data_IF_557082632511
#
_entry.id   IF_557082632511
#
_cell.length_a   1.000
_cell.length_b   1.000
_cell.length_c   1.000
_cell.angle_alpha   90.00
_cell.angle_beta   90.00
_cell.angle_gamma   90.00
#
_symmetry.space_group_name_H-M   'P 1'
#
loop_
_entity.id
_entity.type
_entity.pdbx_description
1 polymer ?
#
# COMPACT_ATOMS: atom_id res chain seq x y z
N UNK A 1 -28.27 28.05 27.24
CA UNK A 1 -27.89 29.02 26.03
C UNK A 1 -27.43 28.11 25.62
N UNK A 2 -28.03 28.05 23.98
CA UNK A 2 -27.32 26.75 22.77
C UNK A 2 -26.48 27.66 22.35
N UNK A 3 -25.27 26.53 21.80
CA UNK A 3 -24.52 26.60 21.09
C UNK A 3 -24.67 27.60 19.64
N UNK A 4 -25.70 27.43 19.52
CA UNK A 4 -25.66 28.03 18.04
C UNK A 4 -26.15 29.38 18.10
N UNK A 5 -26.78 30.02 18.93
CA UNK A 5 -26.97 31.31 19.35
C UNK A 5 -25.61 32.10 19.25
N UNK A 6 -24.27 31.16 20.58
CA UNK A 6 -23.37 31.44 21.05
C UNK A 6 -22.12 31.73 19.74
N UNK A 7 -22.38 30.70 19.37
CA UNK A 7 -21.42 30.72 17.51
C UNK A 7 -21.95 31.55 16.28
N UNK A 8 -22.95 32.16 16.27
CA UNK A 8 -23.36 32.92 15.21
C UNK A 8 -23.20 34.27 16.03
N UNK A 9 -23.05 34.78 17.19
CA UNK A 9 -23.00 36.08 17.45
C UNK A 9 -21.44 36.61 17.75
N UNK A 10 -21.07 35.31 17.82
CA UNK A 10 -18.98 35.42 17.44
C UNK A 10 -19.10 35.74 16.32
N UNK A 11 -19.09 35.16 15.12
CA UNK A 11 -19.12 35.22 13.67
C UNK A 11 -19.69 36.58 13.10
N UNK A 12 -20.80 36.98 13.87
CA UNK A 12 -21.28 38.11 13.38
C UNK A 12 -20.53 38.73 13.45
N UNK A 13 -20.06 39.29 14.90
CA UNK A 13 -19.09 40.39 15.36
C UNK A 13 -17.57 40.35 14.82
N UNK A 14 -17.01 38.80 14.49
CA UNK A 14 -15.27 38.86 13.89
C UNK A 14 -15.65 38.97 12.55
N UNK A 15 -16.52 39.08 11.54
CA UNK A 15 -16.77 39.56 10.40
C UNK A 15 -17.31 40.44 10.27
N UNK A 16 -17.76 41.20 10.76
CA UNK A 16 -18.37 42.33 10.80
C UNK A 16 -20.05 42.19 9.91
N UNK A 17 -20.48 40.74 10.29
CA UNK A 17 -21.83 40.74 9.63
C UNK A 17 -22.74 41.43 10.18
N UNK A 18 -23.76 41.85 9.78
CA UNK A 18 -24.89 42.89 10.57
C UNK A 18 -26.15 41.77 10.44
N UNK A 19 -27.15 41.79 11.82
CA UNK A 19 -27.86 41.15 11.62
C UNK A 19 -28.96 40.96 10.44
N UNK A 20 -29.20 42.50 10.09
CA UNK A 20 -30.19 42.68 9.19
C UNK A 20 -29.34 41.93 7.60
N UNK A 21 -28.17 41.76 7.30
CA UNK A 21 -27.25 40.98 6.12
C UNK A 21 -28.11 39.55 6.10
N UNK A 22 -27.77 38.71 7.37
CA UNK A 22 -28.07 37.49 7.71
C UNK A 22 -29.45 37.45 7.67
N UNK A 23 -30.39 38.35 8.09
CA UNK A 23 -31.90 38.46 8.01
C UNK A 23 -32.41 38.22 6.49
N UNK A 24 -31.74 39.09 5.49
CA UNK A 24 -31.98 39.45 4.28
C UNK A 24 -31.55 37.89 3.05
N UNK A 25 -30.27 37.21 3.99
CA UNK A 25 -29.79 36.00 3.35
C UNK A 25 -30.43 34.85 3.46
N UNK A 26 -31.49 35.03 4.31
CA UNK A 26 -32.32 34.02 5.32
C UNK A 26 -33.61 34.06 4.69
N UNK A 27 -34.03 35.11 4.06
CA UNK A 27 -35.43 35.59 4.09
C UNK A 27 -36.40 35.97 5.54
N UNK A 28 -35.85 36.02 6.36
CA UNK A 28 -36.26 35.90 7.64
C UNK A 28 -36.85 37.18 8.34
N UNK A 29 -37.58 38.00 9.21
CA UNK A 29 -37.55 39.20 9.23
C UNK A 29 -36.54 39.23 10.80
N UNK A 30 -35.66 40.91 10.44
CA UNK A 30 -34.66 41.11 11.83
C UNK A 30 -34.53 40.55 12.89
N UNK A 31 -35.92 40.77 13.38
CA UNK A 31 -36.63 40.57 14.88
C UNK A 31 -35.64 39.06 15.48
N UNK A 32 -35.98 38.26 14.47
CA UNK A 32 -35.28 36.88 14.77
C UNK A 32 -34.25 36.68 15.04
N UNK A 33 -33.85 36.81 13.86
CA UNK A 33 -31.80 36.95 13.68
C UNK A 33 -31.43 37.72 15.21
N UNK A 34 -32.60 38.83 15.44
CA UNK A 34 -31.89 39.91 16.67
C UNK A 34 -31.92 38.34 18.29
N UNK A 35 -32.92 37.95 18.26
CA UNK A 35 -33.27 37.10 19.17
C UNK A 35 -32.31 36.14 19.23
N UNK A 36 -31.42 35.18 18.32
CA UNK A 36 -30.56 34.67 17.91
C UNK A 36 -29.52 34.75 18.05
N UNK A 37 -29.12 36.05 17.88
CA UNK A 37 -28.11 36.96 18.28
C UNK A 37 -27.71 37.37 19.61
N UNK A 38 -28.61 37.52 20.20
CA UNK A 38 -28.54 38.09 21.83
C UNK A 38 -29.33 36.69 22.98
N UNK A 39 -29.18 35.57 22.44
CA UNK A 39 -29.40 34.33 22.82
C UNK A 39 -30.51 34.06 23.88
N UNK A 40 -31.68 34.97 23.26
CA UNK A 40 -32.96 34.79 24.11
C UNK A 40 -33.88 33.53 23.49
N UNK A 41 -33.10 33.09 22.16
CA UNK A 41 -33.79 31.93 21.40
C UNK A 41 -32.81 31.49 20.87
N UNK A 42 -32.65 30.05 20.39
CA UNK A 42 -31.72 29.42 19.43
C UNK A 42 -32.61 29.00 18.33
N UNK A 43 -31.90 29.18 16.91
CA UNK A 43 -32.25 28.30 15.67
C UNK A 43 -32.67 27.36 15.47
N UNK A 44 -33.55 26.64 15.43
CA UNK A 44 -33.31 24.96 15.08
C UNK A 44 -32.60 24.60 14.28
N UNK A 45 -32.43 23.02 14.23
CA UNK A 45 -31.80 22.40 13.66
C UNK A 45 -30.93 22.48 12.20
N UNK A 46 -32.32 22.59 11.69
CA UNK A 46 -33.11 22.67 9.96
C UNK A 46 -32.26 24.56 9.88
N UNK A 47 -32.92 25.61 10.87
CA UNK A 47 -32.57 26.94 10.65
C UNK A 47 -30.95 26.99 10.64
N UNK A 48 -30.09 26.23 11.35
CA UNK A 48 -28.87 26.31 11.24
C UNK A 48 -28.21 26.20 10.55
N UNK A 49 -28.89 25.13 9.55
CA UNK A 49 -28.42 24.64 7.97
C UNK A 49 -28.30 25.95 6.77
N UNK A 50 -29.76 26.40 6.97
CA UNK A 50 -30.13 27.84 6.33
C UNK A 50 -28.95 29.07 6.46
N UNK A 51 -28.40 28.96 7.92
CA UNK A 51 -27.84 29.79 8.63
C UNK A 51 -26.36 29.69 7.82
N UNK A 52 -25.70 28.88 7.78
CA UNK A 52 -24.77 28.53 7.07
C UNK A 52 -24.57 28.60 5.39
N UNK A 53 -25.86 28.27 4.75
CA UNK A 53 -25.77 28.65 3.44
C UNK A 53 -25.87 30.13 3.12
N UNK A 54 -26.84 30.98 4.01
CA UNK A 54 -26.49 32.54 4.06
C UNK A 54 -25.21 33.09 4.04
N UNK A 55 -24.65 32.69 5.05
CA UNK A 55 -22.96 32.95 5.85
C UNK A 55 -22.10 32.88 4.65
N UNK A 56 -22.65 31.45 4.01
CA UNK A 56 -21.64 31.29 2.93
C UNK A 56 -21.65 32.18 1.50
N UNK A 57 -23.22 32.66 1.25
CA UNK A 57 -23.35 33.75 0.55
C UNK A 57 -22.61 34.75 0.76
N UNK A 58 -22.46 34.93 1.47
CA UNK A 58 -22.23 36.35 2.15
C UNK A 58 -20.88 36.50 2.49
N UNK A 59 -20.16 35.62 3.13
CA UNK A 59 -18.62 35.41 3.16
C UNK A 59 -18.33 33.98 3.53
N UNK A 60 -17.59 33.15 2.45
CA UNK A 60 -17.42 31.43 2.66
C UNK A 60 -16.65 31.09 3.77
N UNK A 61 -15.98 31.94 4.35
CA UNK A 61 -15.03 31.66 5.61
C UNK A 61 -16.04 32.34 6.67
N UNK A 62 -16.62 33.04 6.86
CA UNK A 62 -17.69 32.97 8.57
C UNK A 62 -18.91 31.44 8.32
N UNK A 63 -19.15 31.59 7.04
CA UNK A 63 -20.00 30.10 7.42
C UNK A 63 -18.99 28.59 8.04
N UNK A 64 -17.63 28.75 6.96
CA UNK A 64 -16.93 27.58 7.79
C UNK A 64 -16.50 27.78 9.06
N UNK A 65 -16.37 28.80 9.22
CA UNK A 65 -15.79 29.02 11.25
C UNK A 65 -17.30 29.16 11.88
N UNK A 66 -18.62 29.46 11.39
CA UNK A 66 -19.90 29.07 12.02
C UNK A 66 -19.93 27.85 12.67
N UNK A 67 -20.15 26.80 11.37
CA UNK A 67 -19.89 25.73 11.03
C UNK A 67 -18.63 25.01 12.78
N UNK A 68 -17.88 25.60 12.59
CA UNK A 68 -16.83 25.04 13.96
C UNK A 68 -17.27 25.76 15.16
N UNK A 69 -17.14 27.03 14.81
CA UNK A 69 -18.11 27.41 16.28
C UNK A 69 -19.10 26.38 16.91
N UNK A 70 -20.39 25.92 16.14
CA UNK A 70 -21.77 25.93 16.34
C UNK A 70 -21.40 24.27 16.78
N UNK A 71 -20.75 23.58 15.98
CA UNK A 71 -20.66 21.85 15.87
C UNK A 71 -19.59 22.07 17.52
N UNK A 72 -18.47 22.81 17.45
CA UNK A 72 -17.33 22.65 18.85
C UNK A 72 -16.91 21.73 18.97
N UNK A 73 -15.84 20.97 18.21
CA UNK A 73 -14.86 19.96 18.59
C UNK A 73 -15.34 18.93 18.00
N UNK A 74 -16.63 18.44 17.37
CA UNK A 74 -18.07 17.20 16.90
C UNK A 74 -17.40 17.48 15.48
N UNK A 75 -16.40 18.70 14.84
CA UNK A 75 -15.73 18.16 13.75
C UNK A 75 -14.02 17.56 13.95
N UNK A 76 -14.12 17.02 15.13
CA UNK A 76 -13.64 15.81 14.99
C UNK A 76 -14.93 14.93 14.24
N UNK A 77 -14.93 14.84 13.03
CA UNK A 77 -14.62 13.92 11.90
C UNK A 77 -13.35 13.03 12.12
N UNK A 78 -13.66 11.81 12.91
CA UNK A 78 -12.82 11.02 12.64
C UNK A 78 -11.75 10.88 11.77
N UNK A 79 -10.69 11.65 11.75
CA UNK A 79 -9.53 11.76 10.59
C UNK A 79 -10.02 11.31 9.42
N UNK A 80 -10.83 11.41 8.03
CA UNK A 80 -10.49 10.55 7.05
C UNK A 80 -9.32 10.26 6.76
N UNK A 81 -8.62 8.88 6.96
CA UNK A 81 -7.12 8.73 7.00
C UNK A 81 -6.73 9.54 6.13
N UNK A 82 -5.50 10.61 7.47
CA UNK A 82 -4.50 11.41 6.73
C UNK A 82 -4.94 11.58 5.14
N UNK A 83 -5.44 12.12 4.46
CA UNK A 83 -4.70 12.92 2.87
C UNK A 83 -2.83 13.41 3.52
N UNK A 84 -2.52 12.38 3.19
CA UNK A 84 -0.70 12.35 3.41
C UNK A 84 -0.40 13.58 1.92
N UNK A 85 -0.46 15.08 3.00
CA UNK A 85 -0.24 16.22 2.21
C UNK A 85 1.21 16.16 2.62
N UNK A 86 1.95 16.65 0.78
CA UNK A 86 3.00 16.97 0.49
C UNK A 86 3.51 18.51 1.44
N UNK A 87 4.63 17.93 2.25
CA UNK A 87 4.99 19.44 2.47
C UNK A 87 5.21 20.62 1.54
N UNK A 88 4.85 21.72 2.13
CA UNK A 88 4.57 22.78 1.46
C UNK A 88 5.99 23.67 0.96
N UNK A 89 6.11 23.86 0.18
CA UNK A 89 7.50 24.95 -0.61
C UNK A 89 6.93 25.73 -1.41
N UNK A 90 7.79 27.24 -0.86
CA UNK A 90 7.97 28.50 -1.94
C UNK A 90 9.09 28.10 -2.60
N UNK A 91 9.88 26.73 -2.97
CA UNK A 91 10.85 26.63 -4.18
C UNK A 91 10.32 26.09 -5.22
N UNK A 92 9.52 25.24 -5.11
CA UNK A 92 8.53 24.34 -6.17
C UNK A 92 7.19 24.22 -5.63
N UNK A 93 6.58 23.97 -7.25
CA UNK A 93 5.14 23.85 -7.33
C UNK A 93 4.32 22.63 -6.63
N UNK A 94 4.58 22.39 -5.20
CA UNK A 94 3.73 20.78 -5.10
C UNK A 94 2.15 20.60 -4.86
N UNK A 95 1.68 21.42 -5.46
CA UNK A 95 0.12 21.43 -6.02
C UNK A 95 0.24 20.74 -7.49
N UNK A 96 1.50 20.69 -8.36
CA UNK A 96 1.85 19.61 -9.49
C UNK A 96 2.56 18.71 -9.66
N UNK A 97 3.27 18.47 -8.47
CA UNK A 97 3.93 17.39 -7.88
C UNK A 97 2.33 16.62 -7.74
N UNK A 98 1.11 16.95 -6.56
CA UNK A 98 0.63 16.23 -6.12
C UNK A 98 -0.43 15.62 -7.67
N UNK A 99 -0.92 16.43 -8.63
CA UNK A 99 -1.15 15.81 -9.84
C UNK A 99 -0.71 14.68 -10.54
N UNK A 100 1.04 14.16 -10.40
CA UNK A 100 1.26 13.43 -11.04
C UNK A 100 0.86 11.93 -11.61
N UNK A 101 0.03 11.33 -10.59
CA UNK A 101 -0.77 10.18 -10.49
C UNK A 101 -2.37 10.56 -11.04
N UNK A 102 -2.75 11.93 -11.06
CA UNK A 102 -4.05 11.92 -11.38
C UNK A 102 -4.87 11.27 -12.75
N UNK A 103 -3.73 10.73 -13.58
CA UNK A 103 -4.27 10.02 -14.88
C UNK A 103 -3.31 8.81 -14.97
N UNK A 104 -3.53 7.89 -14.37
CA UNK A 104 -2.53 6.46 -14.41
C UNK A 104 -3.48 5.15 -15.03
N UNK A 105 -3.35 4.80 -16.06
CA UNK A 105 -3.56 3.21 -16.55
C UNK A 105 -2.87 2.27 -15.72
N UNK A 106 -1.84 2.28 -16.07
CA UNK A 106 -0.17 1.62 -15.57
C UNK A 106 0.10 1.75 -14.37
N UNK A 107 1.06 0.81 -14.26
CA UNK A 107 2.13 1.53 -13.29
C UNK A 107 3.30 2.14 -13.38
N UNK A 108 3.41 2.57 -14.73
CA UNK A 108 5.06 2.68 -14.95
C UNK A 108 5.32 4.28 -14.10
N UNK A 109 3.91 5.45 -14.10
CA UNK A 109 4.57 6.82 -13.39
C UNK A 109 4.70 6.33 -11.95
N UNK A 110 4.12 5.79 -11.07
CA UNK A 110 4.31 5.03 -9.81
C UNK A 110 5.89 4.37 -9.18
N UNK A 111 6.14 3.51 -10.28
CA UNK A 111 7.28 2.88 -10.27
C UNK A 111 8.52 3.48 -10.85
N UNK A 112 8.34 4.83 -12.23
CA UNK A 112 9.55 5.28 -12.33
C UNK A 112 9.62 6.79 -11.55
N UNK A 113 8.63 7.37 -10.85
CA UNK A 113 8.89 8.20 -9.63
C UNK A 113 9.74 7.31 -8.59
N UNK A 114 9.11 6.74 -8.16
CA UNK A 114 9.65 5.80 -6.54
C UNK A 114 10.90 5.38 -7.17
N UNK A 115 11.22 5.25 -8.33
CA UNK A 115 12.79 4.77 -8.63
C UNK A 115 13.74 5.96 -8.77
N UNK A 116 13.16 6.95 -9.00
CA UNK A 116 13.45 7.87 -9.39
C UNK A 116 14.08 8.40 -7.61
N UNK A 117 13.24 8.62 -6.62
CA UNK A 117 13.53 9.03 -5.26
C UNK A 117 14.61 7.51 -4.75
N UNK A 118 14.38 6.56 -5.14
CA UNK A 118 15.52 5.45 -4.56
C UNK A 118 17.07 5.49 -5.07
N UNK A 119 17.12 6.08 -6.31
CA UNK A 119 18.52 6.51 -6.88
C UNK A 119 19.10 7.48 -6.56
N UNK A 120 17.95 9.07 -5.76
CA UNK A 120 18.02 9.89 -5.22
C UNK A 120 18.90 9.72 -4.34
N UNK A 121 18.34 9.06 -3.27
CA UNK A 121 18.60 8.50 -2.07
C UNK A 121 20.54 7.93 -2.02
N UNK A 122 20.17 6.66 -2.96
CA UNK A 122 21.24 6.42 -3.17
C UNK A 122 22.41 6.63 -4.36
N UNK A 123 22.49 8.12 -4.76
CA UNK A 123 23.43 9.20 -5.10
C UNK A 123 23.51 10.13 -4.22
N UNK A 124 22.79 10.31 -2.32
CA UNK A 124 23.63 10.90 -2.16
C UNK A 124 22.50 12.84 -2.06
N UNK A 125 21.36 12.26 -3.21
CA UNK A 125 20.39 13.63 -3.48
C UNK A 125 21.65 14.61 -4.35
N UNK A 126 22.59 14.11 -4.95
CA UNK A 126 23.55 14.95 -5.73
C UNK A 126 23.05 15.16 -6.84
N UNK A 127 23.11 16.22 -8.09
CA UNK A 127 22.51 16.90 -9.02
C UNK A 127 23.26 16.69 -10.82
N UNK A 128 24.90 16.23 -10.50
CA UNK A 128 25.55 16.87 -11.45
C UNK A 128 25.84 15.74 -12.49
N UNK A 129 25.73 14.43 -12.26
CA UNK A 129 25.22 13.68 -13.53
C UNK A 129 24.18 13.04 -13.96
N UNK A 130 23.79 13.50 -15.13
CA UNK A 130 22.46 13.43 -15.31
C UNK A 130 22.11 11.50 -15.14
N UNK A 131 20.63 11.05 -14.75
CA UNK A 131 19.88 9.56 -14.98
C UNK A 131 19.40 9.19 -16.03
N UNK A 132 20.30 8.35 -16.65
CA UNK A 132 19.87 7.47 -17.58
C UNK A 132 18.42 6.56 -17.64
N UNK A 133 17.76 6.68 -18.60
CA UNK A 133 16.68 5.93 -19.02
C UNK A 133 16.70 4.55 -18.24
N UNK A 134 18.01 3.94 -18.91
CA UNK A 134 18.66 2.30 -18.31
C UNK A 134 18.07 2.58 -16.71
N UNK A 135 19.24 3.42 -15.91
CA UNK A 135 19.61 3.74 -14.89
C UNK A 135 17.89 3.52 -14.05
N UNK A 136 16.66 4.23 -14.55
CA UNK A 136 15.68 4.24 -14.07
C UNK A 136 15.09 3.04 -14.11
N UNK A 137 14.55 2.41 -15.25
CA UNK A 137 14.32 1.39 -15.84
C UNK A 137 14.89 0.03 -15.18
N UNK A 138 16.09 -0.32 -14.83
CA UNK A 138 16.51 -0.73 -14.07
C UNK A 138 16.34 -1.27 -12.80
N UNK A 139 16.09 0.01 -12.34
CA UNK A 139 15.56 0.74 -10.77
C UNK A 139 14.10 0.18 -10.56
N UNK A 140 13.20 0.59 -11.42
CA UNK A 140 11.87 0.33 -11.92
C UNK A 140 11.94 -1.29 -11.64
N UNK A 141 12.19 -2.04 -12.46
CA UNK A 141 12.28 -3.38 -12.78
C UNK A 141 12.67 -4.10 -11.23
N UNK A 142 13.23 -3.72 -10.58
CA UNK A 142 13.82 -4.31 -9.45
C UNK A 142 12.93 -4.10 -8.22
N UNK A 143 11.95 -2.99 -8.43
CA UNK A 143 11.07 -2.17 -7.60
C UNK A 143 9.84 -3.16 -7.84
N UNK A 144 9.48 -3.86 -9.03
CA UNK A 144 8.48 -4.50 -9.61
C UNK A 144 8.61 -5.95 -9.05
N UNK A 145 9.78 -6.31 -8.84
CA UNK A 145 10.59 -8.03 -8.72
C UNK A 145 9.93 -8.36 -7.79
N UNK A 146 9.76 -8.25 -6.60
CA UNK A 146 9.34 -8.97 -5.54
C UNK A 146 8.06 -8.96 -5.15
N UNK A 147 6.69 -8.01 -5.79
CA UNK A 147 5.30 -7.76 -5.66
C UNK A 147 4.78 -8.94 -6.96
N UNK A 148 5.98 -8.64 -8.18
CA UNK A 148 5.51 -9.62 -9.40
C UNK A 148 5.94 -11.13 -9.28
N UNK A 149 7.14 -11.36 -9.04
CA UNK A 149 7.68 -12.18 -9.42
C UNK A 149 7.66 -13.45 -7.92
N UNK A 150 7.52 -12.47 -6.89
CA UNK A 150 7.78 -13.41 -5.35
C UNK A 150 6.37 -13.71 -4.81
N UNK A 151 5.68 -12.43 -4.92
CA UNK A 151 4.39 -12.33 -4.60
C UNK A 151 2.78 -12.95 -4.95
N UNK A 152 3.66 -12.52 -6.84
CA UNK A 152 2.75 -13.07 -7.66
C UNK A 152 1.46 -12.15 -7.57
N UNK A 153 1.66 -10.92 -7.28
CA UNK A 153 0.84 -9.43 -7.65
C UNK A 153 0.31 -9.45 -8.97
N UNK A 154 -0.96 -8.65 -9.20
CA UNK A 154 -1.08 -8.42 -10.37
C UNK A 154 -0.64 -7.27 -10.89
N UNK A 155 0.13 -6.58 -11.94
CA UNK A 155 -0.19 -4.98 -12.21
C UNK A 155 -1.10 -4.68 -13.30
N UNK A 156 -2.22 -5.64 -13.14
CA UNK A 156 -3.31 -5.46 -14.17
C UNK A 156 -2.99 -5.77 -15.32
N UNK A 157 -4.31 -6.35 -16.07
CA UNK A 157 -4.48 -6.62 -17.98
C UNK A 157 -3.63 -5.61 -19.11
N UNK A 158 -3.52 -4.37 -18.58
CA UNK A 158 -3.04 -3.40 -19.86
C UNK A 158 -1.46 -3.22 -19.00
N UNK A 159 -0.79 -3.46 -18.06
CA UNK A 159 0.16 -3.44 -17.50
C UNK A 159 1.30 -4.37 -17.99
N UNK A 160 2.24 -3.92 -18.84
CA UNK A 160 3.39 -5.11 -19.65
C UNK A 160 4.76 -5.00 -18.82
N UNK A 161 4.78 -4.93 -17.38
CA UNK A 161 6.02 -4.43 -16.77
C UNK A 161 6.43 -5.74 -16.23
N UNK A 162 5.23 -6.65 -15.61
CA UNK A 162 5.31 -8.17 -15.29
C UNK A 162 5.92 -8.63 -16.54
N UNK A 163 5.19 -8.71 -17.68
CA UNK A 163 5.32 -9.53 -18.81
C UNK A 163 6.78 -9.11 -19.27
N UNK A 164 7.70 -7.68 -19.44
CA UNK A 164 8.75 -7.32 -19.22
C UNK A 164 9.98 -8.19 -18.83
N UNK A 165 9.21 -8.52 -16.94
CA UNK A 165 9.99 -9.16 -16.19
C UNK A 165 10.25 -10.53 -16.08
N UNK A 166 9.40 -11.01 -16.62
CA UNK A 166 9.11 -12.48 -17.08
C UNK A 166 10.03 -12.80 -18.33
N UNK A 167 9.93 -12.24 -19.04
CA UNK A 167 10.84 -12.25 -20.16
C UNK A 167 12.59 -12.09 -20.15
N UNK A 168 12.81 -11.63 -18.91
CA UNK A 168 14.40 -11.72 -18.48
C UNK A 168 14.74 -13.16 -18.31
N UNK A 169 13.90 -14.09 -18.01
CA UNK A 169 14.11 -15.24 -17.10
C UNK A 169 15.05 -15.49 -15.72
N UNK A 170 14.95 -14.40 -15.34
CA UNK A 170 16.56 -14.14 -14.16
C UNK A 170 16.44 -15.47 -13.55
N UNK A 171 17.62 -15.90 -13.52
CA UNK A 171 18.12 -16.66 -12.29
C UNK A 171 18.62 -15.95 -10.44
N UNK A 172 17.57 -16.36 -9.62
CA UNK A 172 17.91 -15.63 -8.49
C UNK A 172 17.45 -16.40 -7.67
N UNK A 173 18.64 -16.31 -6.94
CA UNK A 173 19.64 -17.19 -5.87
C UNK A 173 19.40 -16.42 -4.61
N UNK A 174 19.76 -17.31 -3.10
CA UNK A 174 20.21 -16.19 -2.28
C UNK A 174 21.30 -15.93 -2.76
N UNK A 175 20.94 -14.44 -2.12
CA UNK A 175 20.34 -13.66 -0.92
C UNK A 175 18.84 -13.33 -0.64
N UNK A 176 19.11 -12.76 -2.44
CA UNK A 176 17.54 -12.25 -2.83
C UNK A 176 16.26 -12.86 -2.36
N UNK A 177 16.13 -14.24 -2.29
CA UNK A 177 14.88 -14.66 -1.71
C UNK A 177 14.68 -15.11 -0.10
N UNK A 178 15.34 -14.95 0.23
CA UNK A 178 15.92 -14.02 1.74
C UNK A 178 15.40 -13.32 2.21
N UNK A 179 15.20 -12.23 1.45
CA UNK A 179 15.61 -10.51 1.84
C UNK A 179 16.64 -9.94 2.73
N UNK A 180 17.60 -10.82 2.19
CA UNK A 180 18.87 -10.62 2.58
C UNK A 180 20.02 -9.21 1.71
N UNK A 181 18.89 -9.08 0.68
CA UNK A 181 19.95 -8.17 -0.49
C UNK A 181 18.80 -6.59 -0.37
N UNK A 182 19.20 -6.01 1.15
CA UNK A 182 18.08 -4.70 1.19
C UNK A 182 17.96 -3.85 0.47
N UNK A 183 19.08 -3.45 0.05
CA UNK A 183 19.33 -2.26 -1.21
C UNK A 183 18.81 -2.62 -2.46
N UNK A 184 18.39 -4.16 -2.33
CA UNK A 184 18.60 -4.72 -4.11
C UNK A 184 19.64 -4.43 -5.18
N UNK A 185 21.03 -4.60 -4.40
CA UNK A 185 22.03 -4.37 -5.24
C UNK A 185 22.71 -5.20 -6.13
N UNK A 186 22.49 -6.95 -5.51
CA UNK A 186 22.44 -7.74 -5.95
C UNK A 186 21.15 -8.03 -7.39
N UNK A 187 20.06 -7.80 -6.83
CA UNK A 187 19.25 -7.87 -7.92
C UNK A 187 18.76 -6.82 -8.76
N UNK A 188 19.49 -5.70 -8.93
CA UNK A 188 19.73 -4.83 -10.04
C UNK A 188 21.00 -5.51 -10.51
N UNK A 189 21.88 -5.63 -10.08
CA UNK A 189 23.43 -6.31 -10.91
C UNK A 189 22.86 -7.91 -12.12
N UNK A 190 21.92 -8.37 -11.50
CA UNK A 190 21.75 -9.36 -12.26
C UNK A 190 20.75 -8.77 -12.90
N UNK A 191 19.60 -8.20 -13.43
CA UNK A 191 18.62 -7.47 -13.98
C UNK A 191 19.58 -6.61 -15.49
N UNK A 192 20.75 -5.45 -14.61
CA UNK A 192 21.83 -5.28 -15.47
C UNK A 192 22.58 -6.23 -16.30
N UNK A 193 23.04 -7.32 -16.31
CA UNK A 193 23.32 -8.26 -16.96
C UNK A 193 22.92 -8.92 -17.96
N UNK A 194 21.43 -8.52 -18.15
CA UNK A 194 20.34 -8.83 -19.51
C UNK A 194 20.90 -8.45 -20.44
N UNK A 195 19.64 -8.58 -21.31
CA UNK A 195 19.57 -8.00 -22.35
C UNK A 195 18.62 -6.37 -22.39
N UNK A 196 18.85 -5.25 -22.32
CA UNK A 196 17.51 -4.20 -21.63
C UNK A 196 17.01 -3.74 -22.73
N UNK A 197 17.65 -3.81 -24.51
CA UNK A 197 16.99 -2.89 -25.40
C UNK A 197 15.67 -2.73 -25.69
N UNK A 198 14.83 -3.42 -25.62
CA UNK A 198 13.94 -3.81 -25.75
C UNK A 198 12.40 -3.32 -24.95
N UNK A 199 13.82 -3.22 -23.34
CA UNK A 199 12.14 -2.97 -22.45
C UNK A 199 12.75 -1.86 -22.17
N UNK A 200 13.94 -0.86 -22.26
CA UNK A 200 14.08 0.22 -22.43
C UNK A 200 13.14 1.07 -23.35
N UNK A 201 13.28 0.31 -24.73
CA UNK A 201 12.71 1.23 -25.83
C UNK A 201 11.35 1.61 -25.42
N UNK A 202 10.82 0.42 -24.94
CA UNK A 202 9.15 0.16 -24.67
C UNK A 202 8.80 0.60 -23.46
N UNK A 203 9.66 1.16 -22.57
CA UNK A 203 9.11 1.59 -21.10
C UNK A 203 9.41 3.62 -20.86
N UNK A 204 10.72 3.49 -21.92
CA UNK A 204 10.97 5.03 -21.75
C UNK A 204 10.05 5.52 -23.13
N UNK A 205 9.51 4.95 -24.02
CA UNK A 205 8.97 5.84 -25.36
C UNK A 205 7.80 6.24 -24.18
N UNK A 206 7.22 6.34 -23.24
CA UNK A 206 6.14 7.51 -22.81
C UNK A 206 6.28 7.98 -21.49
N UNK A 207 6.45 7.21 -20.54
CA UNK A 207 6.57 7.56 -18.92
C UNK A 207 7.73 8.58 -18.37
N UNK A 208 8.61 9.04 -19.35
CA UNK A 208 9.53 10.17 -18.76
C UNK A 208 9.25 11.50 -18.69
N UNK A 209 8.19 11.51 -20.04
CA UNK A 209 7.63 12.66 -20.83
C UNK A 209 6.28 12.72 -20.09
N UNK A 210 5.49 11.76 -19.99
CA UNK A 210 4.00 11.73 -19.14
C UNK A 210 4.02 12.27 -17.94
N UNK A 211 5.12 11.83 -17.07
CA UNK A 211 5.21 11.65 -15.50
C UNK A 211 4.98 13.47 -15.31
N UNK A 212 5.88 14.61 -16.14
CA UNK A 212 5.80 15.69 -15.60
C UNK A 212 5.24 16.56 -16.18
N UNK A 213 4.38 16.22 -17.19
CA UNK A 213 3.29 16.74 -18.24
C UNK A 213 2.52 17.46 -17.51
N UNK A 214 1.82 17.59 -16.11
CA UNK A 214 1.38 17.93 -15.23
C UNK A 214 1.72 19.81 -15.46
N UNK A 215 3.28 19.88 -15.40
CA UNK A 215 3.89 21.48 -15.39
C UNK A 215 3.44 22.05 -16.53
N UNK A 216 2.82 21.58 -17.44
CA UNK A 216 2.77 22.21 -18.97
C UNK A 216 1.69 21.56 -18.90
N UNK A 217 0.12 21.80 -18.39
CA UNK A 217 -1.02 21.58 -18.54
C UNK A 217 -1.85 21.99 -19.72
N UNK A 218 -0.97 23.78 -19.85
CA UNK A 218 -1.93 24.98 -20.19
C UNK A 218 -1.04 24.45 -21.91
N UNK A 219 -0.04 24.00 -22.35
CA UNK A 219 0.85 24.07 -23.37
C UNK A 219 0.55 22.61 -23.90
N UNK A 220 0.23 21.68 -23.18
CA UNK A 220 -0.24 20.48 -23.88
C UNK A 220 -1.60 19.88 -23.51
N UNK A 221 -1.99 20.74 -23.72
CA UNK A 221 -3.88 20.77 -23.98
C UNK A 221 -4.11 20.80 -25.60
N UNK A 222 -4.92 19.64 -25.99
CA UNK A 222 -5.50 19.75 -26.86
C UNK A 222 -4.61 18.77 -28.38
N UNK A 223 -2.69 19.04 -27.64
CA UNK A 223 -2.09 18.40 -28.71
C UNK A 223 -2.53 17.01 -28.94
N UNK A 224 -2.33 16.57 -30.17
CA UNK A 224 -2.37 15.32 -30.26
C UNK A 224 -1.27 14.56 -30.03
N UNK A 225 -1.38 13.04 -29.62
CA UNK A 225 -0.41 12.40 -29.06
C UNK A 225 0.51 12.52 -29.05
N UNK A 226 1.07 12.08 -30.76
CA UNK A 226 2.36 11.69 -31.21
C UNK A 226 3.02 13.59 -31.01
N UNK A 227 2.70 14.42 -30.67
CA UNK A 227 3.09 15.60 -30.53
C UNK A 227 4.13 16.10 -28.72
N UNK A 228 3.28 15.40 -27.63
CA UNK A 228 3.28 15.36 -27.10
C UNK A 228 4.85 15.01 -26.09
N UNK A 229 5.21 14.23 -26.56
CA UNK A 229 6.22 14.05 -26.29
C UNK A 229 7.82 15.14 -26.49
N UNK A 230 7.66 15.46 -27.73
CA UNK A 230 8.18 16.05 -28.29
C UNK A 230 8.66 17.47 -27.91
N UNK A 231 7.28 18.40 -27.35
CA UNK A 231 6.52 19.29 -26.75
C UNK A 231 7.16 19.36 -25.46
N UNK A 232 7.22 18.22 -24.57
CA UNK A 232 7.68 18.25 -23.12
C UNK A 232 9.00 18.24 -23.27
N UNK A 233 10.08 17.74 -24.07
CA UNK A 233 11.27 17.70 -23.84
C UNK A 233 11.53 19.21 -24.12
N UNK A 234 10.97 20.04 -25.55
CA UNK A 234 11.55 21.31 -26.18
C UNK A 234 10.71 22.00 -24.82
N UNK A 235 9.55 22.26 -24.12
CA UNK A 235 8.90 23.12 -23.12
C UNK A 235 10.22 22.80 -21.76
N UNK A 236 10.33 21.52 -21.14
CA UNK A 236 11.13 21.49 -19.82
C UNK A 236 12.82 21.81 -19.90
N UNK A 237 13.00 21.56 -21.34
CA UNK A 237 14.67 22.37 -21.71
C UNK A 237 14.32 23.91 -21.65
N UNK A 238 13.49 24.47 -22.50
CA UNK A 238 13.73 25.74 -22.56
C UNK A 238 13.01 26.40 -21.31
N UNK A 239 12.10 26.09 -20.49
CA UNK A 239 11.71 27.16 -19.94
C UNK A 239 12.18 26.15 -18.40
N UNK A 240 13.71 25.29 -18.20
CA UNK A 240 14.37 24.59 -17.06
C UNK A 240 13.77 25.82 -15.82
N UNK A 241 14.34 26.76 -16.01
CA UNK A 241 14.81 27.82 -14.54
C UNK A 241 13.12 28.31 -14.34
N UNK A 242 12.38 28.69 -15.46
CA UNK A 242 11.07 29.83 -14.97
C UNK A 242 9.93 28.32 -14.96
N UNK A 243 9.58 27.69 -15.02
CA UNK A 243 8.70 26.75 -14.86
C UNK A 243 9.19 25.46 -13.46
N UNK A 244 10.22 25.18 -13.67
CA UNK A 244 10.80 24.91 -12.69
C UNK A 244 9.97 22.93 -12.87
N UNK A 245 9.90 22.28 -13.36
CA UNK A 245 10.00 21.01 -13.97
C UNK A 245 10.82 20.28 -13.07
N UNK A 246 10.52 18.89 -12.45
CA UNK A 246 11.29 18.10 -11.57
C UNK A 246 12.62 17.77 -12.31
N UNK A 247 12.40 18.14 -13.44
CA UNK A 247 13.97 17.79 -14.59
C UNK A 247 13.78 17.94 -15.76
N UNK A 248 14.59 18.18 -16.66
CA UNK A 248 14.53 18.33 -18.35
C UNK A 248 15.29 17.26 -18.88
N UNK A 249 15.77 17.50 -20.01
CA UNK A 249 16.35 15.87 -21.06
C UNK A 249 17.62 16.39 -21.46
N UNK A 250 18.39 15.61 -21.87
CA UNK A 250 20.14 15.52 -22.14
C UNK A 250 20.02 15.72 -23.51
N UNK A 251 18.57 15.75 -24.18
CA UNK A 251 18.57 16.26 -25.98
C UNK A 251 17.69 17.20 -25.68
N UNK A 252 17.39 17.83 -27.20
CA UNK A 252 16.56 18.51 -27.76
C UNK A 252 15.27 17.76 -28.54
N UNK A 253 16.24 16.16 -29.07
CA UNK A 253 15.47 15.80 -30.33
C UNK A 253 14.76 14.05 -29.59
N UNK A 254 13.55 14.02 -29.46
CA UNK A 254 12.90 12.56 -28.94
C UNK A 254 13.79 11.62 -29.06
N UNK A 255 14.42 11.67 -30.81
CA UNK A 255 15.42 10.11 -30.40
C UNK A 255 16.64 10.05 -29.89
N UNK A 256 16.94 10.77 -29.48
CA UNK A 256 18.24 11.20 -29.01
C UNK A 256 18.39 11.44 -27.40
N UNK A 257 17.07 11.49 -26.77
CA UNK A 257 16.80 11.70 -25.95
C UNK A 257 16.88 10.29 -24.82
N UNK A 258 18.22 9.87 -24.08
CA UNK A 258 18.41 9.28 -23.48
C UNK A 258 18.54 9.28 -21.40
N UNK A 259 18.02 10.43 -21.23
CA UNK A 259 18.71 10.83 -19.59
C UNK A 259 17.72 11.98 -19.15
N UNK A 260 17.96 12.39 -17.96
CA UNK A 260 17.17 13.15 -17.13
C UNK A 260 18.11 13.87 -16.51
N UNK A 261 17.93 15.46 -16.40
CA UNK A 261 18.56 16.25 -15.56
C UNK A 261 17.73 17.00 -14.73
N UNK A 262 17.90 16.66 -13.31
CA UNK A 262 17.10 16.99 -12.39
C UNK A 262 17.28 18.43 -11.97
N UNK A 263 16.29 19.39 -11.09
CA UNK A 263 16.32 20.59 -11.27
C UNK A 263 16.69 20.69 -9.65
N UNK A 264 17.51 21.51 -9.20
CA UNK A 264 18.22 21.75 -7.76
C UNK A 264 17.03 21.96 -6.58
N UNK A 265 15.93 22.99 -6.92
CA UNK A 265 15.57 23.74 -5.84
C UNK A 265 14.92 21.53 -5.53
N UNK A 266 14.27 21.42 -6.64
CA UNK A 266 13.83 19.58 -6.50
C UNK A 266 13.80 19.00 -5.56
N UNK A 267 15.54 18.49 -6.12
CA UNK A 267 16.28 17.60 -5.24
C UNK A 267 16.41 18.37 -3.92
N UNK A 268 16.86 18.70 -3.62
CA UNK A 268 16.58 19.89 -2.12
C UNK A 268 15.48 19.52 -1.49
N UNK A 269 13.90 19.51 -1.92
CA UNK A 269 12.96 19.47 -1.71
C UNK A 269 13.18 18.37 -1.05
N UNK A 270 13.14 17.09 -2.18
CA UNK A 270 13.19 15.73 -1.90
C UNK A 270 13.79 15.67 -0.93
N UNK A 271 15.24 15.91 -0.64
CA UNK A 271 16.06 15.36 0.39
C UNK A 271 15.63 16.04 1.78
N UNK A 272 15.14 17.05 1.69
CA UNK A 272 14.60 17.49 3.32
C UNK A 272 13.32 16.94 3.69
N UNK A 273 12.80 16.43 2.94
CA UNK A 273 11.04 15.84 3.13
C UNK A 273 10.99 13.95 2.49
N UNK A 274 12.30 13.42 2.21
CA UNK A 274 12.20 12.53 1.69
C UNK A 274 11.24 11.51 2.45
N UNK A 275 11.18 11.10 3.66
CA UNK A 275 10.43 10.19 4.23
C UNK A 275 9.17 10.45 3.77
N UNK A 276 8.90 11.52 3.69
CA UNK A 276 7.46 11.54 3.58
C UNK A 276 7.45 11.67 2.20
N UNK A 277 7.77 12.39 0.95
CA UNK A 277 7.48 12.23 -0.12
C UNK A 277 7.65 10.41 -0.78
N UNK A 278 8.33 9.55 -0.32
CA UNK A 278 8.10 8.29 -0.29
C UNK A 278 6.68 8.05 -0.13
N UNK A 279 6.96 7.92 1.22
CA UNK A 279 5.56 7.80 2.04
C UNK A 279 4.43 7.85 1.05
N UNK A 280 3.94 8.91 0.76
CA UNK A 280 3.30 9.41 -0.14
C UNK A 280 2.92 9.07 -1.38
N UNK A 281 4.30 8.63 -2.34
CA UNK A 281 4.37 8.17 -3.66
C UNK A 281 3.75 6.05 -3.26
N UNK A 282 4.26 6.00 -2.24
CA UNK A 282 3.83 4.19 -2.08
C UNK A 282 2.39 4.00 -1.29
N UNK A 283 2.13 5.08 -0.83
CA UNK A 283 0.44 5.10 -0.75
C UNK A 283 0.13 5.25 -1.77
N UNK A 284 0.07 6.11 -3.05
CA UNK A 284 -0.70 6.03 -4.47
C UNK A 284 -0.68 4.93 -5.47
N UNK A 285 0.86 4.48 -5.27
CA UNK A 285 1.11 2.98 -5.68
C UNK A 285 0.23 1.80 -4.81
N UNK A 286 0.44 1.97 -3.76
CA UNK A 286 -0.68 0.57 -2.96
C UNK A 286 -1.97 0.79 -3.51
N UNK A 287 -2.56 2.00 -3.64
CA UNK A 287 -3.71 2.27 -4.23
C UNK A 287 -4.36 1.65 -5.52
N UNK A 288 -3.26 1.71 -6.28
CA UNK A 288 -3.43 1.28 -7.85
C UNK A 288 -3.26 -0.24 -7.87
N UNK A 289 -2.26 -0.75 -6.87
CA UNK A 289 -2.28 -2.76 -6.77
C UNK A 289 -2.97 -3.02 -5.97
N UNK A 290 -3.77 -2.49 -4.86
CA UNK A 290 -5.39 -2.93 -4.41
C UNK A 290 -5.96 -3.12 -5.33
N UNK A 291 -6.26 -2.12 -6.36
CA UNK A 291 -7.23 -1.60 -7.43
C UNK A 291 -6.90 -3.07 -8.40
N UNK A 292 -5.97 -3.50 -8.94
CA UNK A 292 -5.46 -4.75 -9.23
C UNK A 292 -5.23 -6.11 -8.59
N UNK A 293 -5.72 -5.96 -7.26
CA UNK A 293 -5.77 -7.29 -6.58
C UNK A 293 -6.40 -7.28 -5.39
N UNK A 294 -8.13 -6.72 -5.42
CA UNK A 294 -9.11 -6.63 -4.42
C UNK A 294 -9.36 -7.85 -3.95
N UNK A 295 -8.24 -9.14 -4.46
CA UNK A 295 -9.47 -10.11 -3.43
C UNK A 295 -8.09 -10.88 -2.89
N UNK A 296 -6.98 -10.22 -2.55
CA UNK A 296 -5.59 -10.93 -2.14
C UNK A 296 -5.32 -10.14 -0.94
N UNK A 297 -5.04 -10.90 -0.36
CA UNK A 297 -4.33 -10.80 1.51
C UNK A 297 -3.43 -10.24 1.60
N UNK A 298 -3.09 -9.51 2.20
CA UNK A 298 -1.60 -8.49 2.90
C UNK A 298 -1.14 -7.89 1.45
N UNK A 299 -2.13 -7.60 0.91
CA UNK A 299 -1.26 -6.68 -0.68
C UNK A 299 0.00 -5.43 0.22
N UNK A 300 -0.43 -4.86 1.13
CA UNK A 300 0.78 -3.64 1.64
C UNK A 300 2.13 -4.01 2.04
N UNK A 301 1.63 -5.62 2.26
CA UNK A 301 3.09 -6.74 3.18
C UNK A 301 3.82 -6.87 1.85
N UNK A 302 3.03 -7.33 0.90
CA UNK A 302 3.65 -8.04 -0.58
C UNK A 302 4.17 -6.81 -1.19
N UNK A 303 3.72 -5.68 -1.04
CA UNK A 303 4.43 -4.68 -1.94
C UNK A 303 5.54 -4.28 -1.21
N UNK A 304 5.33 -4.00 0.05
CA UNK A 304 6.62 -3.32 0.79
C UNK A 304 7.12 -4.31 1.54
N UNK A 305 8.22 -5.51 1.24
CA UNK A 305 8.00 -6.00 2.21
C UNK A 305 9.56 -5.98 3.29
N UNK A 306 9.39 -6.64 4.17
CA UNK A 306 10.40 -6.73 5.43
C UNK A 306 11.74 -6.45 4.67
N UNK A 307 12.59 -6.36 5.76
CA UNK A 307 14.19 -6.17 5.39
C UNK A 307 14.54 -7.81 5.75
N UNK A 308 13.44 -8.47 6.86
CA UNK A 308 13.69 -9.67 7.17
C UNK A 308 12.66 -10.50 7.33
N UNK A 309 12.05 -11.49 7.59
CA UNK A 309 11.06 -12.39 7.99
C UNK A 309 11.19 -12.42 9.77
N UNK A 310 10.12 -12.25 10.52
CA UNK A 310 9.99 -12.52 11.65
C UNK A 310 10.11 -14.10 12.33
N UNK A 311 11.05 -14.20 13.24
CA UNK A 311 11.05 -15.52 13.79
C UNK A 311 10.06 -16.02 14.32
N UNK A 312 10.07 -17.68 13.63
CA UNK A 312 8.82 -18.06 14.18
C UNK A 312 9.07 -19.33 15.67
N UNK A 313 9.60 -18.39 16.58
CA UNK A 313 10.26 -19.00 17.91
C UNK A 313 9.54 -18.92 18.56
N UNK A 314 8.15 -18.19 18.34
CA UNK A 314 7.25 -18.87 19.26
C UNK A 314 6.07 -19.86 18.89
N UNK A 315 5.74 -19.67 17.69
CA UNK A 315 5.09 -21.09 17.05
C UNK A 315 5.86 -22.15 17.09
N UNK A 316 6.92 -22.27 17.36
CA UNK A 316 8.36 -23.53 17.79
C UNK A 316 7.71 -24.05 19.09
N UNK A 317 7.99 -22.97 19.79
CA UNK A 317 7.53 -23.44 21.26
C UNK A 317 6.56 -24.08 21.37
N UNK A 318 5.17 -23.85 21.12
CA UNK A 318 3.57 -24.36 20.87
C UNK A 318 4.07 -25.74 20.20
N UNK A 319 4.48 -25.83 18.67
CA UNK A 319 4.56 -27.42 18.55
C UNK A 319 5.82 -28.62 19.01
N UNK A 320 6.76 -27.97 19.56
CA UNK A 320 7.93 -28.41 20.75
C UNK A 320 6.95 -29.19 21.90
N UNK A 321 6.17 -28.22 22.56
CA UNK A 321 5.13 -28.77 23.48
C UNK A 321 4.07 -29.88 23.12
N UNK A 322 3.79 -30.06 21.64
CA UNK A 322 3.01 -31.23 21.03
C UNK A 322 3.62 -32.36 21.59
N UNK A 323 4.92 -32.29 20.81
CA UNK A 323 5.95 -33.33 20.48
C UNK A 323 6.30 -34.15 21.77
N UNK A 324 6.95 -33.36 22.92
CA UNK A 324 6.97 -33.56 24.58
C UNK A 324 5.92 -34.50 24.84
N UNK A 325 4.54 -34.43 24.65
CA UNK A 325 3.32 -35.06 25.17
C UNK A 325 3.00 -36.20 24.10
N UNK A 326 3.49 -36.26 22.93
CA UNK A 326 2.86 -37.55 22.02
C UNK A 326 3.67 -37.66 21.03
N UNK A 327 3.51 -38.50 20.05
CA UNK A 327 4.52 -39.06 18.76
C UNK A 327 3.56 -38.45 18.38
N UNK A 328 4.64 -37.91 17.17
CA UNK A 328 3.51 -37.02 16.07
C UNK A 328 4.20 -37.69 14.77
N UNK A 329 3.68 -37.80 13.13
CA UNK A 329 4.00 -38.21 12.26
C UNK A 329 4.01 -36.53 11.13
N UNK A 330 4.82 -36.12 10.67
CA UNK A 330 5.13 -35.24 9.91
C UNK A 330 3.62 -35.49 8.79
N UNK A 331 2.95 -34.74 8.26
CA UNK A 331 1.64 -34.72 7.54
C UNK A 331 1.62 -35.19 6.14
N UNK A 332 2.80 -34.63 5.58
CA UNK A 332 3.55 -34.88 4.00
C UNK A 332 4.32 -36.28 4.15
N UNK A 333 5.11 -36.51 4.90
CA UNK A 333 6.13 -37.61 4.74
C UNK A 333 6.14 -38.84 5.47
N UNK A 334 4.90 -38.74 6.57
CA UNK A 334 4.48 -40.02 7.34
C UNK A 334 5.86 -40.47 8.22
N UNK A 335 7.06 -39.70 8.60
CA UNK A 335 8.29 -39.62 9.64
C UNK A 335 7.66 -39.22 10.87
N UNK A 336 8.39 -39.63 11.55
CA UNK A 336 8.48 -39.12 12.78
C UNK A 336 9.27 -37.99 13.40
N UNK A 337 8.32 -37.01 14.49
CA UNK A 337 9.34 -36.11 14.51
C UNK A 337 9.52 -35.92 15.81
N UNK A 338 10.78 -34.85 15.97
CA UNK A 338 11.26 -35.09 17.27
C UNK A 338 11.50 -33.68 18.02
N UNK A 339 11.59 -32.80 19.02
CA UNK A 339 12.63 -31.72 18.97
C UNK A 339 13.21 -31.16 18.77
N UNK A 340 13.89 -31.80 18.50
CA UNK A 340 15.77 -31.51 17.49
C UNK A 340 15.55 -31.98 16.27
N UNK A 341 15.15 -32.01 15.81
CA UNK A 341 14.57 -31.93 14.33
C UNK A 341 13.28 -31.52 13.87
N UNK A 342 12.89 -30.07 14.20
CA UNK A 342 12.02 -29.61 13.48
C UNK A 342 11.90 -28.31 12.67
N UNK A 343 11.92 -27.98 11.48
CA UNK A 343 11.12 -27.34 10.93
C UNK A 343 9.31 -26.68 10.90
N UNK A 344 8.98 -25.32 10.92
CA UNK A 344 7.76 -25.34 10.68
C UNK A 344 7.70 -25.31 9.34
N UNK A 345 6.17 -25.70 8.52
CA UNK A 345 5.78 -25.44 7.29
C UNK A 345 4.73 -24.52 7.26
N UNK A 346 4.70 -23.50 6.23
CA UNK A 346 3.39 -22.91 5.97
C UNK A 346 2.12 -23.75 5.40
N UNK A 347 1.25 -24.19 5.62
CA UNK A 347 0.58 -24.98 4.69
C UNK A 347 -0.01 -23.98 3.40
N UNK A 348 -0.80 -23.04 3.74
CA UNK A 348 -0.67 -22.05 2.15
C UNK A 348 0.53 -21.27 2.64
N UNK A 349 1.34 -20.73 0.91
CA UNK A 349 2.63 -20.37 1.30
C UNK A 349 3.00 -18.76 2.12
N UNK A 350 4.06 -18.89 2.63
CA UNK A 350 4.06 -17.52 3.20
C UNK A 350 4.01 -16.11 2.52
N UNK A 351 5.08 -16.61 0.88
CA UNK A 351 4.57 -16.08 -0.09
C UNK A 351 3.09 -15.25 -0.62
N UNK A 352 2.26 -16.42 -0.22
CA UNK A 352 0.65 -16.16 -0.34
C UNK A 352 -0.14 -15.18 0.57
N UNK A 353 -0.03 -15.70 2.03
CA UNK A 353 -0.14 -15.12 2.67
C UNK A 353 0.27 -13.94 4.13
N UNK A 354 1.38 -13.59 3.91
CA UNK A 354 2.23 -12.66 3.94
C UNK A 354 2.11 -12.47 5.67
N UNK A 355 2.13 -13.31 6.63
CA UNK A 355 2.05 -14.01 7.91
C UNK A 355 2.47 -14.74 8.88
N UNK A 356 2.57 -15.27 9.71
CA UNK A 356 3.09 -16.55 10.60
C UNK A 356 2.53 -16.98 11.78
N UNK A 357 0.97 -16.53 11.09
CA UNK A 357 -0.23 -17.04 12.09
C UNK A 357 -0.01 -18.76 12.06
N UNK A 358 -0.36 -19.03 13.76
CA UNK A 358 -0.38 -20.47 13.91
C UNK A 358 -0.92 -21.23 13.13
N UNK A 359 -2.28 -21.21 13.14
CA UNK A 359 -3.44 -21.80 12.11
C UNK A 359 -3.14 -22.27 10.61
N UNK A 360 -1.81 -21.77 10.34
CA UNK A 360 -1.35 -22.56 8.54
C UNK A 360 -0.27 -22.89 8.81
N UNK A 361 0.77 -23.17 10.12
CA UNK A 361 1.45 -23.86 10.40
C UNK A 361 1.75 -25.34 10.98
N UNK A 362 2.46 -25.94 10.42
CA UNK A 362 2.84 -27.31 10.92
C UNK A 362 4.23 -27.81 10.83
N UNK A 363 4.34 -28.41 12.40
CA UNK A 363 6.08 -28.95 12.36
C UNK A 363 6.43 -30.18 11.10
N UNK A 364 7.23 -29.90 10.59
CA UNK A 364 7.83 -30.82 9.57
C UNK A 364 9.42 -31.09 9.82
N UNK A 365 10.48 -31.60 8.64
CA UNK A 365 11.50 -31.76 8.01
C UNK A 365 12.20 -30.62 7.57
N UNK A 366 13.20 -29.88 7.70
CA UNK A 366 13.67 -29.15 6.86
C UNK A 366 13.85 -29.35 5.33
N UNK A 367 14.55 -30.83 4.93
CA UNK A 367 14.11 -31.57 3.59
C UNK A 367 12.91 -31.76 2.98
N UNK A 368 11.55 -31.85 3.79
CA UNK A 368 10.03 -31.34 3.28
C UNK A 368 10.07 -30.09 3.11
N UNK A 369 9.90 -29.37 4.23
CA UNK A 369 10.00 -27.69 3.94
C UNK A 369 10.31 -27.37 2.82
N UNK A 370 11.93 -27.60 2.24
CA UNK A 370 12.40 -27.36 1.22
C UNK A 370 11.77 -27.68 -0.17
N UNK A 371 11.40 -29.02 -0.15
CA UNK A 371 10.60 -30.18 -0.77
C UNK A 371 9.38 -29.18 -1.49
N UNK A 372 8.44 -28.96 -0.33
CA UNK A 372 7.29 -28.49 -0.79
C UNK A 372 7.58 -27.06 -1.25
N UNK A 373 8.42 -25.89 -0.79
CA UNK A 373 8.78 -24.53 -1.02
C UNK A 373 7.33 -23.68 -1.18
N UNK A 374 7.43 -22.98 -1.67
CA UNK A 374 5.71 -22.34 -1.87
C UNK A 374 4.52 -22.92 -3.34
N UNK A 375 5.10 -24.09 -2.95
CA UNK A 375 3.83 -25.06 -3.28
C UNK A 375 2.96 -25.21 -2.62
N UNK A 376 1.19 -25.42 -3.34
CA UNK A 376 0.31 -25.85 -2.57
C UNK A 376 0.45 -27.31 -1.98
N UNK A 377 0.42 -27.87 -1.01
CA UNK A 377 -0.10 -29.66 -1.07
C UNK A 377 -1.06 -29.95 -1.60
N UNK A 378 -1.44 -30.79 -2.09
CA UNK A 378 -2.33 -31.43 -2.67
C UNK A 378 -3.85 -31.71 -1.57
N UNK A 379 -4.85 -30.82 -1.63
CA UNK A 379 -5.93 -30.92 -1.30
C UNK A 379 -6.36 -32.82 -0.49
N UNK A 380 -6.66 -33.01 -1.64
CA UNK A 380 -7.42 -34.38 -1.47
C UNK A 380 -5.92 -35.28 -0.37
N UNK A 381 -4.30 -34.92 -0.57
CA UNK A 381 -3.55 -36.05 0.20
C UNK A 381 -3.53 -35.66 1.59
N UNK A 382 -3.47 -34.18 1.66
CA UNK A 382 -3.21 -33.45 2.82
C UNK A 382 -3.71 -32.70 4.02
N UNK A 383 -5.24 -32.42 3.35
CA UNK A 383 -5.97 -31.20 3.98
C UNK A 383 -6.81 -31.98 5.45
N UNK A 384 -6.71 -33.18 4.98
CA UNK A 384 -7.95 -33.64 6.15
C UNK A 384 -6.87 -33.92 7.16
N UNK A 385 -5.73 -34.25 7.00
CA UNK A 385 -4.50 -34.79 8.20
C UNK A 385 -3.65 -33.27 8.59
N UNK A 386 -3.78 -32.36 7.65
CA UNK A 386 -3.53 -31.08 8.48
C UNK A 386 -4.62 -30.38 9.40
N UNK A 387 -6.05 -30.77 9.14
CA UNK A 387 -7.09 -29.98 10.08
C UNK A 387 -6.29 -31.14 11.23
N UNK A 388 -6.98 -32.49 11.00
CA UNK A 388 -6.56 -33.49 12.28
C UNK A 388 -5.40 -32.84 13.22
N UNK A 389 -3.98 -32.72 12.15
CA UNK A 389 -2.95 -32.72 13.14
C UNK A 389 -2.88 -31.06 13.98
N UNK A 390 -3.47 -30.22 13.51
CA UNK A 390 -4.01 -29.06 13.85
C UNK A 390 -4.56 -29.18 15.31
N UNK A 391 -6.33 -29.86 15.32
CA UNK A 391 -6.43 -30.29 16.11
C UNK A 391 -5.55 -30.85 17.57
N UNK A 392 -4.93 -31.98 17.77
CA UNK A 392 -4.02 -32.65 18.42
C UNK A 392 -3.12 -31.47 19.15
N UNK A 393 -2.50 -30.94 17.91
CA UNK A 393 -1.71 -29.53 18.90
C UNK A 393 -2.64 -28.47 19.83
N UNK A 394 -4.00 -27.96 19.19
CA UNK A 394 -5.13 -27.63 19.76
C UNK A 394 -5.41 -28.19 21.36
N UNK A 395 -5.41 -29.30 21.11
CA UNK A 395 -5.52 -30.13 22.61
C UNK A 395 -4.77 -30.36 23.40
N UNK A 396 -3.65 -30.59 22.98
CA UNK A 396 -2.49 -31.56 23.58
C UNK A 396 -2.03 -29.85 24.28
N UNK A 397 -1.89 -28.74 23.94
CA UNK A 397 -1.60 -27.60 24.33
C UNK A 397 -2.51 -27.36 25.63
N UNK A 398 -3.63 -27.20 25.01
CA UNK A 398 -4.83 -26.57 26.25
C UNK A 398 -4.90 -27.27 27.63
N UNK A 399 -4.13 -29.05 27.79
CA UNK A 399 -4.44 -29.64 28.44
C UNK A 399 -2.65 -28.92 29.42
N UNK A 400 -1.67 -28.62 28.54
CA UNK A 400 -0.35 -28.91 29.56
C UNK A 400 0.14 -27.35 29.42
N UNK A 401 -0.72 -26.16 29.24
CA UNK A 401 -0.42 -24.73 29.46
C UNK A 401 -1.82 -24.44 30.39
N UNK A 402 -1.15 -23.30 30.59
CA UNK A 402 -1.89 -22.14 31.58
C UNK A 402 -2.55 -22.10 30.36
N UNK A 403 -4.25 -21.52 30.81
CA UNK A 403 -5.29 -20.97 29.82
C UNK A 403 -4.25 -19.50 29.90
N UNK A 404 -4.14 -18.46 30.39
CA UNK A 404 -3.65 -17.45 30.06
C UNK A 404 -2.91 -17.69 28.82
N UNK A 405 -2.06 -18.62 28.66
CA UNK A 405 -1.06 -18.66 27.70
C UNK A 405 -1.72 -19.13 26.07
N UNK A 406 -2.59 -20.33 26.64
CA UNK A 406 -3.53 -20.83 25.39
C UNK A 406 -4.08 -20.06 24.83
N UNK A 407 -4.78 -18.77 25.22
CA UNK A 407 -5.61 -17.88 24.57
C UNK A 407 -4.72 -17.01 24.26
N UNK A 408 -3.26 -16.61 24.00
CA UNK A 408 -2.42 -16.23 23.13
C UNK A 408 -2.30 -16.81 22.38
N UNK A 409 -2.00 -17.84 21.87
CA UNK A 409 -1.99 -18.74 20.90
C UNK A 409 -3.05 -18.85 19.78
N UNK A 410 -4.38 -19.07 20.65
CA UNK A 410 -5.36 -19.55 19.37
C UNK A 410 -5.98 -18.15 19.07
N UNK A 411 -5.67 -17.04 19.68
CA UNK A 411 -6.41 -15.82 19.10
C UNK A 411 -6.31 -15.68 17.55
N UNK A 412 -5.37 -15.99 17.03
CA UNK A 412 -5.41 -16.05 15.93
C UNK A 412 -6.55 -16.57 14.97
N UNK A 413 -6.64 -18.43 15.70
CA UNK A 413 -7.75 -19.59 15.43
C UNK A 413 -9.07 -18.74 15.25
N UNK A 414 -8.86 -17.85 16.43
CA UNK A 414 -10.66 -17.28 16.69
C UNK A 414 -10.77 -16.32 15.65
N UNK A 415 -9.82 -15.43 15.58
CA UNK A 415 -10.32 -14.44 14.66
C UNK A 415 -10.55 -14.52 13.41
N UNK A 416 -9.84 -15.33 12.36
CA UNK A 416 -9.37 -15.83 11.24
C UNK A 416 -10.58 -16.82 10.78
N UNK A 417 -10.12 -17.88 11.74
CA UNK A 417 -11.49 -19.31 11.28
C UNK A 417 -13.04 -19.19 11.42
N UNK A 418 -13.35 -17.60 12.27
CA UNK A 418 -14.26 -17.32 12.39
C UNK A 418 -15.39 -18.01 14.05
N UNK A 419 -14.39 -18.58 14.83
CA UNK A 419 -14.80 -19.44 15.93
C UNK A 419 -14.91 -18.48 17.06
N UNK A 420 -15.88 -18.58 17.65
CA UNK A 420 -16.03 -17.07 18.87
C UNK A 420 -15.91 -17.99 20.05
N UNK A 421 -16.45 -19.52 20.06
CA UNK A 421 -15.91 -19.99 21.20
C UNK A 421 -15.14 -20.51 21.48
N UNK A 422 -13.73 -20.56 22.31
CA UNK A 422 -12.45 -21.60 21.66
C UNK A 422 -12.94 -22.80 22.40
N UNK A 423 -13.62 -23.28 22.95
CA UNK A 423 -14.05 -24.66 23.69
C UNK A 423 -14.38 -25.05 22.07
N UNK A 424 -15.11 -24.68 20.98
CA UNK A 424 -15.33 -25.17 20.15
C UNK A 424 -14.17 -25.57 18.70
N UNK A 425 -12.90 -24.70 19.36
CA UNK A 425 -11.27 -25.37 18.97
C UNK A 425 -10.81 -26.67 18.87
N UNK A 426 -11.53 -26.99 20.07
CA UNK A 426 -11.29 -28.53 20.41
C UNK A 426 -12.43 -29.41 20.19
N UNK A 427 -13.22 -28.89 19.41
CA UNK A 427 -14.37 -30.16 18.57
C UNK A 427 -13.64 -30.46 17.07
N UNK A 428 -13.67 -31.34 16.53
CA UNK A 428 -12.70 -32.13 15.86
C UNK A 428 -13.97 -31.16 14.13
N UNK A 429 -15.17 -31.81 14.54
CA UNK A 429 -15.76 -31.64 13.20
C UNK A 429 -16.17 -30.02 13.44
N UNK A 430 -16.36 -29.29 14.44
CA UNK A 430 -16.31 -27.62 14.17
C UNK A 430 -15.07 -27.48 13.29
N UNK A 431 -13.99 -27.59 13.99
CA UNK A 431 -12.89 -27.20 13.87
C UNK A 431 -12.56 -27.28 12.12
N UNK A 432 -12.99 -28.46 11.44
CA UNK A 432 -13.02 -28.94 10.26
C UNK A 432 -13.94 -28.62 9.50
N UNK A 433 -15.05 -28.23 9.72
CA UNK A 433 -15.92 -27.31 9.18
C UNK A 433 -15.46 -25.50 9.11
N UNK A 434 -14.74 -24.93 10.06
CA UNK A 434 -14.04 -23.56 9.77
C UNK A 434 -12.86 -23.52 9.43
N UNK A 435 -12.38 -25.02 8.57
CA UNK A 435 -11.44 -25.06 8.13
C UNK A 435 -11.21 -25.21 6.74
N UNK A 436 -12.39 -25.61 6.15
CA UNK A 436 -12.72 -25.91 5.03
C UNK A 436 -13.69 -24.75 4.55
N UNK A 437 -14.63 -24.24 5.27
CA UNK A 437 -14.66 -22.48 4.79
C UNK A 437 -13.46 -21.34 4.34
N UNK A 438 -12.54 -21.65 5.21
CA UNK A 438 -11.77 -20.57 5.10
C UNK A 438 -10.42 -20.76 4.42
N UNK A 439 -10.06 -22.08 4.67
CA UNK A 439 -8.75 -22.04 4.05
C UNK A 439 -8.56 -22.88 2.40
N UNK A 440 -10.03 -24.05 2.05
CA UNK A 440 -10.10 -24.35 0.46
C UNK A 440 -10.37 -23.02 -0.44
N UNK A 441 -11.29 -21.80 0.11
CA UNK A 441 -11.08 -20.54 -1.11
C UNK A 441 -9.43 -19.76 -0.90
N UNK A 442 -9.01 -19.93 -0.12
CA UNK A 442 -7.21 -19.61 0.14
C UNK A 442 -6.49 -20.32 -0.91
N UNK A 443 -6.83 -21.62 -0.88
CA UNK A 443 -5.97 -22.35 -1.71
C UNK A 443 -6.28 -21.79 -3.09
N UNK A 444 -7.91 -22.11 -3.48
CA UNK A 444 -8.49 -21.96 -4.77
C UNK A 444 -7.67 -20.48 -5.20
N UNK A 445 -7.81 -19.45 -4.56
CA UNK A 445 -7.77 -17.91 -4.60
C UNK A 445 -5.68 -18.14 -4.99
N UNK A 446 -4.64 -19.21 -4.11
CA UNK A 446 -3.41 -18.49 -4.20
C UNK A 446 -2.98 -19.39 -5.49
N UNK A 447 -4.11 -20.39 -6.14
CA UNK A 447 -3.69 -21.08 -7.59
C UNK A 447 -4.14 -20.21 -7.99
N UNK A 448 -4.98 -19.27 -8.63
CA UNK A 448 -5.23 -18.16 -9.49
C UNK A 448 -4.90 -17.17 -9.39
N UNK A 449 -3.39 -16.92 -8.60
CA UNK A 449 -2.86 -16.16 -8.55
C UNK A 449 -1.41 -16.14 -9.20
N UNK A 450 -1.36 -17.92 -9.79
CA UNK A 450 -0.50 -18.38 -10.23
C UNK A 450 1.16 -19.26 -9.10
N UNK A 451 0.35 -19.36 -7.63
CA UNK A 451 1.24 -20.38 -7.19
C UNK A 451 1.09 -21.62 -7.23
N UNK A 452 1.85 -22.60 -7.66
CA UNK A 452 1.87 -24.26 -8.34
C UNK A 452 1.17 -25.01 -7.04
N UNK A 453 -0.16 -25.45 -7.63
CA UNK A 453 -1.69 -26.58 -6.60
C UNK A 453 -0.53 -27.92 -6.45
N UNK A 454 -1.48 -29.29 -5.87
CA UNK A 454 -1.29 -30.46 -6.06
C UNK A 454 -0.04 -30.85 -5.77
N UNK A 455 0.42 -30.01 -4.77
CA UNK A 455 2.13 -30.45 -4.74
C UNK A 455 1.80 -32.35 -3.89
N UNK A 456 2.73 -32.81 -4.16
CA UNK A 456 2.72 -34.55 -3.67
C UNK A 456 4.61 -34.61 -2.76
N UNK A 457 4.76 -34.59 -1.71
CA UNK A 457 5.60 -35.41 -1.24
C UNK A 457 6.30 -36.96 -1.34
#
# INVERSE_FOLDING_TARGET
MGKAGQALRQILDSYNISQSQLATGLGVERPIVFRWFHEKTDPTAETVAEIVKALHNINSSAARDFVQAYLGSLTHTPQTASTQELPQSERVNIGVLAQFFNNTTNSYKYLFFLSLLDILKRRHFETLSPISFEEIIIEMLANAWYPHTYFKLSFGTQDQIANKLDSLELEITEPILNFRDTDKKLLRKIIQSQNLEDIITFIAKYVPFRLIRPFFAGETRGLLDAKVNQTIINLANNQFEKTKPIYCFNSQSLKDCSAILLHQDWVEYIAENYSIVRGWVSWEWLGYMQKCNPSVPAVANKLFPPQQRESLANQTKFWKLVLEHTEVRCIYSNLVLTTDNISLDHYLPWSFVAHDLLWNLVPTTSSVNSSKSNNIPSVDKYFHKFIEFQHVGLVINKNNMKEKDWNKYIEPYLADLKITDKNNLLDLDILRIAYQSTVLPLVSLAINQGFTGDWLY
#
